data_IF_566743065126
#
_entry.id   IF_566743065126
#
_cell.length_a   1.000
_cell.length_b   1.000
_cell.length_c   1.000
_cell.angle_alpha   90.00
_cell.angle_beta   90.00
_cell.angle_gamma   90.00
#
_symmetry.space_group_name_H-M   'P 1'
#
loop_
_entity.id
_entity.type
_entity.pdbx_description
1 polymer ?
#
# COMPACT_ATOMS: atom_id res chain seq x y z
N UNK A 1 1.85 24.03 0.13
CA UNK A 1 1.20 22.86 -0.59
C UNK A 1 -0.73 22.99 -0.77
N UNK A 2 -1.23 23.31 -2.16
CA UNK A 2 -2.79 22.81 -1.67
C UNK A 2 -2.90 21.26 -2.37
N UNK A 3 -3.99 20.64 -1.46
CA UNK A 3 -3.89 19.51 -1.58
C UNK A 3 -4.68 19.03 -2.12
N UNK A 4 -4.56 18.52 -3.51
CA UNK A 4 -6.13 18.35 -4.65
C UNK A 4 -6.62 17.10 -4.50
N UNK A 5 -8.24 17.20 -4.23
CA UNK A 5 -8.77 16.61 -3.83
C UNK A 5 -9.36 16.01 -5.10
N UNK A 6 -9.63 14.01 -4.91
CA UNK A 6 -9.99 14.12 -6.53
C UNK A 6 -11.81 14.78 -6.43
N UNK A 7 -12.06 14.85 -7.67
CA UNK A 7 -13.26 15.33 -8.28
C UNK A 7 -13.85 14.28 -8.22
N UNK A 8 -15.21 14.68 -7.32
CA UNK A 8 -16.19 13.73 -7.17
C UNK A 8 -16.99 13.88 -8.60
N UNK A 9 -17.08 12.93 -9.58
CA UNK A 9 -18.00 13.27 -11.28
C UNK A 9 -17.16 12.86 -12.27
N UNK A 10 -15.89 12.15 -12.14
CA UNK A 10 -14.98 12.21 -12.97
C UNK A 10 -14.38 10.75 -12.62
N UNK A 11 -15.64 9.83 -13.36
CA UNK A 11 -15.06 7.92 -13.20
C UNK A 11 -13.85 7.48 -13.87
N UNK A 12 -13.11 8.45 -14.90
CA UNK A 12 -12.36 8.03 -15.54
C UNK A 12 -10.56 8.20 -15.20
N UNK A 13 -10.37 8.85 -13.80
CA UNK A 13 -9.02 8.92 -12.82
C UNK A 13 -8.85 8.13 -12.67
N UNK A 14 -9.66 7.17 -11.63
CA UNK A 14 -9.01 6.06 -11.63
C UNK A 14 -8.86 4.73 -11.78
N UNK A 15 -9.58 4.84 -13.30
CA UNK A 15 -9.84 3.65 -13.74
C UNK A 15 -8.71 3.06 -14.60
N UNK A 16 -7.60 3.76 -14.78
CA UNK A 16 -5.98 3.21 -15.23
C UNK A 16 -5.79 2.89 -13.47
N UNK A 17 -5.71 3.39 -12.47
CA UNK A 17 -5.13 3.04 -11.40
C UNK A 17 -5.80 1.64 -10.69
N UNK A 18 -7.14 1.29 -10.58
CA UNK A 18 -7.98 -0.22 -10.33
C UNK A 18 -7.87 -1.13 -11.25
N UNK A 19 -7.58 -0.91 -12.64
CA UNK A 19 -6.95 -2.03 -13.98
C UNK A 19 -5.94 -2.28 -13.41
N UNK A 20 -4.88 -1.12 -13.56
CA UNK A 20 -3.58 -1.90 -13.06
C UNK A 20 -3.29 -2.63 -11.87
N UNK A 21 -4.54 -2.03 -10.77
CA UNK A 21 -4.42 -3.32 -9.95
C UNK A 21 -4.84 -4.71 -9.95
N UNK A 22 -6.09 -4.61 -10.66
CA UNK A 22 -6.59 -6.22 -11.16
C UNK A 22 -5.45 -6.67 -12.46
N UNK A 23 -4.86 -6.32 -13.32
CA UNK A 23 -3.51 -6.90 -14.19
C UNK A 23 -2.64 -7.20 -13.38
N UNK A 24 -1.89 -6.69 -12.51
CA UNK A 24 -1.13 -7.31 -11.67
C UNK A 24 -1.45 -8.27 -10.63
N UNK A 25 -2.45 -8.19 -10.26
CA UNK A 25 -2.81 -9.64 -9.39
C UNK A 25 -2.90 -10.85 -9.97
N UNK A 26 -3.50 -10.70 -11.22
CA UNK A 26 -3.48 -11.58 -12.57
C UNK A 26 -2.31 -12.24 -12.97
N UNK A 27 -1.55 -10.99 -13.09
CA UNK A 27 -0.03 -11.43 -13.13
C UNK A 27 1.00 -12.50 -12.70
N UNK A 28 0.60 -11.98 -11.31
CA UNK A 28 1.91 -12.42 -9.98
C UNK A 28 0.91 -14.01 -9.86
N UNK A 29 -0.46 -14.18 -9.86
CA UNK A 29 -1.28 -15.76 -10.05
C UNK A 29 -0.44 -16.40 -11.45
N UNK A 30 -0.57 -15.56 -12.36
CA UNK A 30 0.08 -16.80 -13.47
C UNK A 30 1.44 -17.01 -13.35
N UNK A 31 2.28 -16.08 -12.17
CA UNK A 31 3.64 -16.33 -12.40
C UNK A 31 3.74 -17.81 -10.96
N UNK A 32 3.29 -17.01 -10.39
CA UNK A 32 3.09 -18.52 -9.05
C UNK A 32 1.99 -19.58 -9.75
N UNK A 33 1.28 -19.90 -10.70
CA UNK A 33 1.11 -20.95 -11.41
C UNK A 33 2.12 -21.53 -12.31
N UNK A 34 3.31 -21.02 -13.19
CA UNK A 34 4.39 -20.76 -13.89
C UNK A 34 5.17 -21.75 -13.26
N UNK A 35 5.55 -20.99 -11.80
CA UNK A 35 6.24 -21.69 -10.58
C UNK A 35 5.61 -23.25 -9.95
N UNK A 36 4.35 -23.13 -10.28
CA UNK A 36 3.71 -24.93 -9.91
C UNK A 36 3.92 -24.59 -8.19
N UNK A 37 4.04 -24.04 -7.17
CA UNK A 37 3.74 -23.84 -5.95
C UNK A 37 3.79 -22.21 -5.64
N UNK A 38 3.27 -22.03 -4.39
CA UNK A 38 2.55 -21.20 -3.92
C UNK A 38 3.51 -21.05 -2.23
N UNK A 39 4.59 -21.86 -2.22
CA UNK A 39 5.01 -22.50 -0.96
C UNK A 39 6.51 -21.20 -1.23
N UNK A 40 6.79 -20.14 0.17
CA UNK A 40 8.16 -19.53 0.09
C UNK A 40 8.88 -19.83 1.25
N UNK A 41 10.38 -20.17 0.73
CA UNK A 41 11.41 -20.49 2.26
C UNK A 41 11.48 -19.13 2.73
N UNK A 42 11.33 -18.21 2.45
CA UNK A 42 10.85 -16.73 3.24
C UNK A 42 10.75 -15.84 2.64
N UNK A 43 10.85 -14.44 3.38
CA UNK A 43 9.50 -13.61 2.64
C UNK A 43 10.28 -12.79 1.69
N UNK A 44 12.10 -13.07 1.49
CA UNK A 44 12.68 -12.35 0.53
C UNK A 44 12.46 -13.07 -0.92
N UNK A 45 12.76 -14.49 -0.53
CA UNK A 45 11.89 -15.40 -1.74
C UNK A 45 10.58 -14.92 -2.76
N UNK A 46 10.07 -14.44 -1.79
CA UNK A 46 8.04 -13.75 -2.13
C UNK A 46 8.19 -12.36 -2.78
N UNK A 47 9.42 -11.69 -2.04
CA UNK A 47 9.86 -10.70 -2.48
C UNK A 47 10.17 -10.13 -4.54
N UNK A 48 11.29 -11.07 -4.55
CA UNK A 48 11.60 -11.12 -5.75
C UNK A 48 10.91 -11.66 -6.54
N UNK A 49 9.79 -12.45 -6.45
CA UNK A 49 8.69 -12.65 -7.31
C UNK A 49 8.27 -11.97 -7.46
N UNK A 50 7.38 -11.10 -7.12
CA UNK A 50 6.81 -9.69 -6.77
C UNK A 50 7.58 -8.57 -7.51
N UNK A 51 9.21 -8.66 -7.15
CA UNK A 51 10.28 -7.91 -8.15
C UNK A 51 9.67 -8.40 -9.69
N UNK A 52 10.26 -9.22 -10.15
CA UNK A 52 9.72 -9.50 -11.37
C UNK A 52 8.86 -9.92 -12.01
N UNK A 53 7.81 -10.01 -11.49
CA UNK A 53 6.39 -9.35 -11.90
C UNK A 53 5.95 -7.94 -12.09
N UNK A 54 6.82 -7.24 -11.59
CA UNK A 54 6.79 -5.35 -11.21
C UNK A 54 7.90 -5.08 -12.33
N UNK A 55 9.00 -5.46 -12.38
CA UNK A 55 9.62 -5.29 -13.86
C UNK A 55 9.03 -5.56 -14.93
N UNK A 56 8.54 -7.03 -15.13
CA UNK A 56 7.87 -7.48 -16.53
C UNK A 56 6.94 -5.94 -16.90
N UNK A 57 6.02 -5.54 -16.14
CA UNK A 57 5.13 -4.76 -16.29
C UNK A 57 5.87 -3.45 -16.37
N UNK A 58 6.40 -2.76 -15.63
CA UNK A 58 7.15 -1.99 -15.86
C UNK A 58 7.58 -1.83 -17.46
N UNK A 59 8.62 -2.43 -17.99
CA UNK A 59 9.16 -2.46 -18.93
C UNK A 59 8.53 -2.27 -20.00
N UNK A 60 7.13 -2.87 -20.27
CA UNK A 60 6.28 -2.46 -20.99
C UNK A 60 5.69 -0.79 -21.41
N UNK A 61 6.18 0.01 -19.92
CA UNK A 61 5.17 1.26 -19.96
C UNK A 61 7.05 2.04 -19.82
N UNK A 62 7.94 1.51 -20.18
CA UNK A 62 9.38 2.37 -19.42
C UNK A 62 9.70 3.33 -20.76
N UNK A 63 9.53 3.27 -22.20
CA UNK A 63 9.81 4.14 -23.12
C UNK A 63 8.51 5.54 -22.33
N UNK A 64 7.57 5.15 -22.38
CA UNK A 64 6.57 6.13 -22.01
C UNK A 64 7.04 6.60 -20.56
N UNK A 65 7.19 6.28 -19.94
CA UNK A 65 7.62 6.63 -18.21
C UNK A 65 8.92 7.75 -18.62
N UNK A 66 10.29 7.19 -19.70
CA UNK A 66 11.22 8.09 -20.03
C UNK A 66 10.63 9.62 -20.26
N UNK A 67 9.48 9.00 -21.22
CA UNK A 67 9.26 10.68 -21.94
C UNK A 67 8.42 11.43 -20.54
N UNK A 68 7.76 11.02 -19.91
CA UNK A 68 7.23 11.46 -18.76
C UNK A 68 8.12 12.09 -17.85
N UNK A 69 8.81 11.37 -17.28
CA UNK A 69 9.98 11.61 -16.01
C UNK A 69 10.42 12.97 -16.32
N UNK A 70 10.78 13.99 -17.84
CA UNK A 70 11.30 14.69 -17.63
C UNK A 70 10.43 15.95 -17.37
N UNK A 71 9.24 16.07 -17.27
CA UNK A 71 8.02 16.59 -16.73
C UNK A 71 7.85 16.20 -15.20
N UNK A 72 8.36 15.48 -14.79
CA UNK A 72 8.22 15.00 -12.95
C UNK A 72 8.87 16.20 -12.25
N UNK A 73 8.33 16.44 -11.36
CA UNK A 73 9.39 17.38 -10.44
C UNK A 73 9.67 16.61 -9.43
N UNK A 74 11.02 17.44 -8.71
CA UNK A 74 11.93 16.25 -7.92
C UNK A 74 11.03 15.57 -6.35
N UNK A 75 11.52 14.88 -5.96
CA UNK A 75 10.90 14.21 -4.82
C UNK A 75 11.20 15.16 -3.63
N UNK A 76 9.91 15.78 -2.98
CA UNK A 76 10.16 16.08 -1.38
C UNK A 76 11.20 15.22 -0.88
N UNK A 77 12.13 16.35 -0.33
CA UNK A 77 13.10 16.27 0.77
C UNK A 77 12.85 15.72 2.02
N UNK A 78 11.40 15.81 2.23
CA UNK A 78 11.21 14.55 3.25
C UNK A 78 9.79 13.66 3.13
N UNK A 79 9.94 12.80 3.05
CA UNK A 79 8.58 11.71 2.72
C UNK A 79 7.51 12.79 3.90
N UNK A 80 6.65 12.22 2.92
CA UNK A 80 5.03 12.79 3.65
C UNK A 80 4.32 11.73 5.11
N UNK A 81 4.44 12.09 6.11
CA UNK A 81 4.24 11.20 6.95
C UNK A 81 2.68 10.52 6.44
N UNK A 82 2.22 9.00 6.04
CA UNK A 82 1.18 8.48 5.51
C UNK A 82 0.91 7.60 6.84
N UNK A 83 1.07 7.99 8.44
CA UNK A 83 0.96 6.98 9.27
C UNK A 83 0.88 8.45 10.08
N UNK A 84 -0.59 8.48 10.84
CA UNK A 84 -0.31 9.25 12.14
C UNK A 84 -0.15 8.65 13.33
N UNK A 85 0.80 9.05 14.11
CA UNK A 85 0.71 8.54 15.66
C UNK A 85 -0.13 9.03 16.54
N UNK A 86 -1.28 8.33 16.84
CA UNK A 86 -1.93 8.72 18.23
C UNK A 86 -1.73 8.61 19.57
N UNK A 87 -1.64 8.80 20.64
CA UNK A 87 -1.81 8.67 21.91
C UNK A 87 -2.99 8.24 22.17
N UNK A 88 -3.65 6.93 22.77
CA UNK A 88 -4.65 6.49 23.17
C UNK A 88 -4.45 6.11 24.26
N UNK A 89 -5.77 6.48 25.30
CA UNK A 89 -5.69 5.60 26.26
C UNK A 89 -6.32 4.34 26.38
N UNK A 90 -5.51 3.07 26.39
CA UNK A 90 -6.04 1.78 27.07
C UNK A 90 -7.04 1.81 28.01
N UNK A 91 -8.45 1.11 27.99
CA UNK A 91 -9.99 0.89 28.73
C UNK A 91 -9.41 -0.06 29.86
N UNK A 92 -10.23 -0.01 31.04
CA UNK A 92 -9.50 -1.16 31.73
C UNK A 92 -9.94 -2.49 31.23
N UNK A 93 -10.80 -2.31 30.29
CA UNK A 93 -11.72 -3.65 29.07
C UNK A 93 -10.00 -3.97 27.97
N UNK A 94 -9.36 -3.55 28.05
CA UNK A 94 -8.04 -3.59 27.21
C UNK A 94 -8.45 -3.26 25.47
N UNK A 95 -9.00 -1.94 25.44
CA UNK A 95 -9.48 -1.36 24.31
C UNK A 95 -9.28 0.05 24.19
N UNK A 96 -8.63 0.16 23.31
CA UNK A 96 -8.89 2.02 22.39
C UNK A 96 -9.74 2.03 21.48
N UNK A 97 -9.89 3.44 21.89
CA UNK A 97 -10.65 4.18 20.17
C UNK A 97 -9.42 4.73 19.52
N UNK A 98 -9.42 4.60 18.60
CA UNK A 98 -8.57 5.69 16.95
C UNK A 98 -9.82 5.92 15.96
N UNK A 99 -10.26 7.62 15.72
CA UNK A 99 -10.87 7.93 14.67
C UNK A 99 -12.41 7.33 15.06
N UNK A 100 -13.05 6.83 15.78
CA UNK A 100 -14.20 6.31 16.32
C UNK A 100 -14.21 4.65 16.09
N UNK A 101 -13.55 4.03 16.03
CA UNK A 101 -13.21 2.73 15.58
C UNK A 101 -12.45 2.28 17.13
N UNK A 102 -13.22 1.19 17.52
CA UNK A 102 -12.91 0.33 18.57
C UNK A 102 -11.62 -0.60 18.09
N UNK A 103 -10.73 -0.88 19.08
CA UNK A 103 -9.88 -2.19 19.05
C UNK A 103 -9.54 -2.40 19.91
N UNK A 104 -8.98 -3.71 20.23
CA UNK A 104 -8.70 -4.51 21.41
C UNK A 104 -7.21 -4.84 21.50
N UNK A 105 -6.24 -4.58 22.39
CA UNK A 105 -5.17 -4.56 22.77
C UNK A 105 -4.63 -5.41 23.74
N UNK A 106 -3.67 -6.20 23.71
CA UNK A 106 -3.28 -7.14 24.66
C UNK A 106 -3.63 -6.76 25.98
N UNK A 107 -4.07 -7.85 27.11
CA UNK A 107 -4.45 -7.55 28.56
C UNK A 107 -3.85 -7.20 29.62
N UNK A 108 -2.31 -7.04 29.16
CA UNK A 108 -0.85 -6.44 29.80
C UNK A 108 -0.44 -5.55 29.46
N UNK A 109 -1.87 -4.43 29.03
CA UNK A 109 -1.55 -2.81 28.84
C UNK A 109 -2.71 -1.68 29.18
N UNK A 110 -3.02 -3.17 30.16
CA UNK A 110 -4.46 -2.40 30.96
C UNK A 110 -4.78 -1.08 31.22
N UNK A 111 -5.22 -0.06 31.64
CA UNK A 111 -5.17 0.98 32.53
C UNK A 111 -5.55 0.42 33.96
N UNK A 112 -4.58 0.77 35.00
CA UNK A 112 -5.62 1.08 36.63
C UNK A 112 -6.33 1.60 36.38
N UNK A 113 -7.74 1.49 36.72
CA UNK A 113 -8.65 3.03 37.18
C UNK A 113 -8.25 3.08 38.61
N UNK A 114 -8.37 4.56 38.87
CA UNK A 114 -8.28 5.55 39.64
C UNK A 114 -9.77 5.23 40.49
#
# INVERSE_FOLDING_TARGET
MRPTRNNRGKSHENGAIESSHGHFKRRLHQALLLRGSTDFEDVSSYQQLIEKVVASLNQRISDKFVIEKDYLQQLPNHPIADYEVVSARVTCHSTITVRCILYTVPSQLRSDSD
#
